data_IF_044255472102
#
_entry.id   IF_044255472102
#
_cell.length_a   1.000
_cell.length_b   1.000
_cell.length_c   1.000
_cell.angle_alpha   90.00
_cell.angle_beta   90.00
_cell.angle_gamma   90.00
#
_symmetry.space_group_name_H-M   'P 1'
#
loop_
_entity.id
_entity.type
_entity.pdbx_description
1 polymer ?
#
# COMPACT_ATOMS: atom_id res chain seq x y z
N UNK A 1 33.47 -22.32 -3.27
CA UNK A 1 32.68 -21.03 -3.19
C UNK A 1 31.26 -21.66 -3.58
N UNK A 2 30.45 -21.37 -2.48
CA UNK A 2 29.05 -21.71 -2.34
C UNK A 2 28.08 -21.02 -3.23
N UNK A 3 27.74 -22.11 -4.69
CA UNK A 3 27.08 -21.51 -5.59
C UNK A 3 25.55 -20.88 -5.33
N UNK A 4 25.80 -19.51 -4.50
CA UNK A 4 24.24 -19.32 -4.36
C UNK A 4 23.64 -18.54 -5.43
N UNK A 5 22.45 -19.85 -5.82
CA UNK A 5 21.79 -19.67 -7.07
C UNK A 5 20.99 -18.10 -6.98
N UNK A 6 19.96 -18.06 -8.38
CA UNK A 6 19.07 -16.97 -8.34
C UNK A 6 18.29 -16.26 -6.78
N UNK A 7 18.63 -15.03 -6.75
CA UNK A 7 17.43 -14.63 -6.05
C UNK A 7 16.68 -14.03 -5.94
N UNK A 8 15.08 -13.93 -5.87
CA UNK A 8 13.99 -12.89 -6.44
C UNK A 8 14.05 -12.09 -5.64
N UNK A 9 14.23 -10.96 -6.11
CA UNK A 9 13.16 -9.75 -5.52
C UNK A 9 12.27 -8.57 -5.86
N UNK A 10 11.05 -8.31 -5.23
CA UNK A 10 10.26 -7.42 -6.01
C UNK A 10 10.19 -6.67 -6.34
N UNK A 11 9.64 -6.04 -7.97
CA UNK A 11 9.99 -4.35 -8.13
C UNK A 11 9.69 -3.38 -6.80
N UNK A 12 9.90 -2.08 -7.69
CA UNK A 12 9.51 -1.05 -6.81
C UNK A 12 8.10 -0.91 -7.15
N UNK A 13 7.46 -0.49 -5.75
CA UNK A 13 6.13 0.20 -5.84
C UNK A 13 5.47 0.94 -4.69
N UNK A 14 4.42 1.30 -5.14
CA UNK A 14 3.63 2.40 -3.99
C UNK A 14 3.70 1.77 -2.55
N UNK A 15 3.68 0.61 -2.60
CA UNK A 15 3.10 0.03 -0.97
C UNK A 15 4.73 -0.57 -0.50
N UNK A 16 5.52 0.08 -0.82
CA UNK A 16 6.58 0.20 -0.11
C UNK A 16 6.97 1.93 0.38
N UNK A 17 6.08 2.69 0.26
CA UNK A 17 5.89 3.67 0.99
C UNK A 17 5.76 4.01 2.14
N UNK A 18 6.76 4.15 3.20
CA UNK A 18 6.71 3.91 4.59
C UNK A 18 5.53 5.30 4.97
N UNK A 19 5.18 6.78 4.42
CA UNK A 19 4.13 7.46 4.45
C UNK A 19 2.92 7.31 4.47
N UNK A 20 2.45 6.65 3.03
CA UNK A 20 1.01 5.57 3.04
C UNK A 20 0.84 4.98 4.20
N UNK A 21 1.82 4.21 4.30
CA UNK A 21 1.30 2.94 5.30
C UNK A 21 1.29 3.27 6.83
N UNK A 22 2.22 4.72 7.11
CA UNK A 22 2.00 4.92 8.36
C UNK A 22 0.79 5.97 8.72
N UNK A 23 0.37 6.61 7.34
CA UNK A 23 -0.87 7.11 7.74
C UNK A 23 -2.28 5.96 7.66
N UNK A 24 -2.19 5.17 7.36
CA UNK A 24 -2.70 3.61 7.62
C UNK A 24 -3.34 3.60 9.03
N UNK A 25 -1.44 3.12 9.31
CA UNK A 25 -1.00 2.59 10.96
C UNK A 25 -1.89 3.96 12.10
N UNK A 26 -1.52 5.01 11.75
CA UNK A 26 -2.18 5.72 12.59
C UNK A 26 -3.46 6.18 13.08
N UNK A 27 -4.09 5.98 11.54
CA UNK A 27 -5.83 6.23 11.31
C UNK A 27 -6.37 4.81 11.46
N UNK A 28 -5.75 3.53 12.02
CA UNK A 28 -6.35 1.98 12.18
C UNK A 28 -7.13 1.80 10.95
N UNK A 29 -6.63 2.36 9.92
CA UNK A 29 -6.89 1.43 8.37
C UNK A 29 -6.79 0.04 8.21
N UNK A 30 -7.90 -1.06 8.38
CA UNK A 30 -7.53 -2.20 7.99
C UNK A 30 -7.67 -2.83 6.52
N UNK A 31 -6.70 -3.12 6.19
CA UNK A 31 -6.61 -3.79 4.65
C UNK A 31 -6.92 -5.63 4.60
N UNK A 32 -7.51 -5.27 3.57
CA UNK A 32 -8.15 -7.15 2.95
C UNK A 32 -6.82 -7.65 2.22
N UNK A 33 -5.66 -6.29 1.47
CA UNK A 33 -4.20 -7.50 1.18
C UNK A 33 -3.33 -6.99 2.29
N UNK A 34 -3.39 -7.33 3.37
CA UNK A 34 -2.80 -6.68 4.87
C UNK A 34 -1.10 -7.73 4.25
N UNK A 35 -1.07 -9.14 4.37
CA UNK A 35 -0.25 -9.49 4.16
C UNK A 35 0.77 -9.24 2.70
N UNK A 36 0.70 -8.90 2.18
CA UNK A 36 1.18 -8.18 0.64
C UNK A 36 2.04 -6.51 1.50
N UNK A 37 0.60 -5.81 2.17
CA UNK A 37 1.95 -4.51 2.45
C UNK A 37 2.62 -4.50 3.66
N UNK A 38 2.55 -5.68 4.63
CA UNK A 38 3.48 -5.75 5.41
C UNK A 38 5.27 -6.73 5.17
N UNK A 39 4.55 -7.61 3.43
CA UNK A 39 5.82 -8.01 2.92
C UNK A 39 6.50 -6.44 2.00
N UNK A 40 5.83 -5.98 1.60
CA UNK A 40 6.58 -4.71 1.46
C UNK A 40 7.45 -3.61 2.38
N UNK A 41 7.18 -3.93 3.70
CA UNK A 41 7.62 -3.25 4.47
C UNK A 41 9.24 -3.75 4.48
N UNK A 42 9.63 -4.74 4.03
CA UNK A 42 10.65 -5.36 4.14
C UNK A 42 11.98 -4.78 3.39
N UNK A 43 10.74 -3.67 2.07
CA UNK A 43 12.32 -2.83 1.32
C UNK A 43 11.82 -1.45 1.72
N UNK A 44 11.38 -1.51 3.22
CA UNK A 44 11.82 -0.16 3.95
C UNK A 44 13.24 0.17 4.78
N UNK A 45 13.27 1.31 5.00
CA UNK A 45 14.19 1.27 6.20
C UNK A 45 13.94 1.18 7.23
N UNK A 46 14.94 0.39 7.99
CA UNK A 46 14.97 -0.25 9.11
C UNK A 46 14.17 0.65 10.25
N UNK A 47 14.73 2.08 10.64
CA UNK A 47 14.15 2.77 11.45
C UNK A 47 12.14 2.95 10.92
N UNK A 48 12.20 2.84 9.52
CA UNK A 48 11.27 3.48 9.06
C UNK A 48 9.52 2.09 9.40
N UNK A 49 10.07 0.92 9.57
CA UNK A 49 9.62 -0.06 9.67
C UNK A 49 9.12 -0.20 11.38
N UNK A 50 10.48 0.11 12.20
CA UNK A 50 10.29 0.43 13.54
C UNK A 50 9.23 1.59 13.59
N UNK A 51 9.06 2.40 13.69
CA UNK A 51 7.96 3.65 13.29
C UNK A 51 6.66 2.92 13.25
N UNK A 52 6.37 2.45 11.76
CA UNK A 52 5.44 1.95 11.85
C UNK A 52 4.64 1.12 12.50
N UNK A 53 5.39 -0.28 13.33
CA UNK A 53 4.89 -1.12 14.08
C UNK A 53 4.76 -0.14 15.64
N UNK A 54 5.51 0.77 15.79
CA UNK A 54 5.18 1.56 17.16
C UNK A 54 3.77 2.31 17.09
N UNK A 55 3.56 2.86 16.00
CA UNK A 55 2.50 3.43 15.41
C UNK A 55 0.98 2.70 15.72
N UNK A 56 1.09 1.07 14.95
CA UNK A 56 0.01 0.55 15.00
C UNK A 56 -0.50 -0.03 16.68
N UNK A 57 0.89 -0.17 17.50
CA UNK A 57 0.56 -0.86 18.81
C UNK A 57 0.21 0.99 19.73
N UNK A 58 0.37 2.19 19.45
CA UNK A 58 0.75 2.69 20.59
C UNK A 58 -0.36 4.28 19.84
N UNK A 59 -1.25 3.97 18.87
CA UNK A 59 -1.80 5.08 18.04
C UNK A 59 -2.88 5.83 19.23
N UNK A 60 -3.03 6.66 19.37
CA UNK A 60 -4.44 6.98 20.14
C UNK A 60 -5.38 7.25 19.70
N UNK A 61 -5.97 7.71 18.47
CA UNK A 61 -6.86 7.10 17.42
C UNK A 61 -7.57 5.83 17.91
N UNK A 62 -9.10 6.67 17.79
CA UNK A 62 -9.99 5.22 17.83
C UNK A 62 -11.00 5.81 16.81
N UNK A 63 -11.79 4.56 16.57
CA UNK A 63 -12.86 5.22 15.32
C UNK A 63 -13.83 6.10 15.75
N UNK A 64 -14.10 6.68 16.83
CA UNK A 64 -14.72 7.58 17.85
C UNK A 64 -13.91 8.88 17.71
N UNK A 65 -12.76 9.07 16.99
CA UNK A 65 -11.91 10.11 17.52
C UNK A 65 -12.56 11.24 16.02
N UNK A 66 -12.74 12.56 16.52
CA UNK A 66 -12.99 13.73 15.86
C UNK A 66 -11.96 14.27 15.06
N UNK A 67 -12.98 14.41 13.64
CA UNK A 67 -11.47 14.41 12.35
C UNK A 67 -11.00 13.15 11.89
N UNK A 68 -11.04 12.49 12.36
CA UNK A 68 -10.86 10.87 11.59
C UNK A 68 -11.33 10.51 10.05
N UNK A 69 -12.73 10.75 10.42
CA UNK A 69 -13.48 10.85 9.23
C UNK A 69 -12.97 11.55 7.90
N UNK A 70 -13.09 12.67 8.30
CA UNK A 70 -12.42 13.83 7.55
C UNK A 70 -10.75 13.09 7.15
N UNK A 71 -10.26 12.76 7.67
CA UNK A 71 -9.15 12.55 7.55
C UNK A 71 -8.93 10.41 6.34
N UNK A 72 -9.53 10.26 6.81
CA UNK A 72 -10.00 9.08 5.93
C UNK A 72 -10.37 9.47 4.61
N UNK A 73 -11.57 10.15 4.69
CA UNK A 73 -11.99 11.19 3.07
C UNK A 73 -10.76 11.23 2.23
N UNK A 74 -10.27 12.16 2.85
CA UNK A 74 -8.91 12.75 2.57
C UNK A 74 -7.91 11.55 1.73
N UNK A 75 -7.88 10.76 2.52
CA UNK A 75 -6.93 9.47 2.56
C UNK A 75 -7.57 8.55 0.95
N UNK A 76 -8.85 8.55 1.10
CA UNK A 76 -9.86 8.11 -0.20
C UNK A 76 -9.76 8.64 -1.37
N UNK A 77 -9.97 10.09 -1.22
CA UNK A 77 -9.69 10.91 -2.03
C UNK A 77 -8.24 11.20 -3.07
N UNK A 78 -6.92 10.94 -2.03
CA UNK A 78 -5.83 10.23 -2.62
C UNK A 78 -5.93 9.31 -3.43
N UNK A 79 -6.20 8.00 -2.81
CA UNK A 79 -6.55 7.17 -3.59
C UNK A 79 -6.82 7.24 -4.72
N UNK A 80 -7.87 7.48 -4.41
CA UNK A 80 -8.95 7.35 -6.05
C UNK A 80 -8.16 8.25 -7.11
N UNK A 81 -7.78 9.33 -6.25
CA UNK A 81 -7.07 9.75 -7.89
C UNK A 81 -5.57 9.09 -8.14
N UNK A 82 -5.18 8.29 -7.28
CA UNK A 82 -4.06 7.67 -7.36
C UNK A 82 -4.48 6.13 -8.65
N UNK A 83 -5.50 5.52 -8.41
CA UNK A 83 -6.10 4.93 -9.42
C UNK A 83 -6.58 5.15 -10.77
N UNK A 84 -6.91 6.44 -10.42
CA UNK A 84 -7.41 7.36 -12.52
C UNK A 84 -5.78 7.55 -12.65
N UNK A 85 -4.70 7.68 -11.73
CA UNK A 85 -3.51 7.77 -12.47
C UNK A 85 -2.96 6.57 -13.32
N UNK A 86 -3.05 5.70 -12.06
CA UNK A 86 -2.78 4.35 -12.66
C UNK A 86 -3.30 3.58 -13.97
N UNK A 87 -5.00 3.60 -14.44
CA UNK A 87 -5.30 3.50 -15.40
C UNK A 87 -5.16 4.27 -16.27
N UNK A 88 -4.79 5.50 -16.32
CA UNK A 88 -4.74 6.26 -17.69
C UNK A 88 -3.33 6.00 -18.34
N UNK A 89 -2.34 6.03 -17.17
CA UNK A 89 -0.19 6.01 -16.99
C UNK A 89 -0.39 4.51 -17.65
N UNK A 90 -1.31 3.08 -17.10
CA UNK A 90 -0.65 1.57 -17.17
C UNK A 90 -1.98 0.99 -17.72
N UNK A 91 -3.07 1.11 -17.70
CA UNK A 91 -4.17 0.59 -17.99
C UNK A 91 -4.11 0.57 -19.48
N UNK A 92 -4.45 1.85 -19.83
CA UNK A 92 -4.74 2.26 -21.17
C UNK A 92 -3.69 2.34 -22.32
N UNK A 93 -2.49 1.73 -21.25
CA UNK A 93 -1.19 1.29 -22.56
C UNK A 93 -1.37 0.33 -23.01
N UNK A 94 -1.89 -0.96 -22.24
CA UNK A 94 -2.07 -1.93 -22.22
C UNK A 94 -2.39 -2.47 -24.05
N UNK A 95 -1.70 -2.88 -24.42
CA UNK A 95 -2.46 -3.26 -26.50
C UNK A 95 -3.00 -4.88 -26.10
N UNK A 96 -2.14 -5.61 -25.43
CA UNK A 96 -2.70 -6.99 -25.05
C UNK A 96 -2.99 -7.64 -23.43
N UNK A 97 -4.25 -7.46 -23.15
CA UNK A 97 -4.46 -7.41 -21.76
C UNK A 97 -4.36 -9.30 -20.94
N UNK A 98 -2.99 -9.93 -21.30
CA UNK A 98 -2.67 -11.01 -20.99
C UNK A 98 -2.11 -11.11 -19.55
N UNK A 99 -1.69 -9.83 -18.67
CA UNK A 99 -1.54 -10.07 -17.77
C UNK A 99 -1.50 -8.23 -17.15
N UNK A 100 -2.08 -8.21 -16.05
CA UNK A 100 -2.24 -6.92 -15.61
C UNK A 100 -1.61 -6.64 -14.09
N UNK A 101 -0.32 -7.35 -14.15
CA UNK A 101 0.68 -7.80 -12.89
C UNK A 101 1.59 -6.48 -12.84
N UNK A 102 1.36 -5.80 -11.22
CA UNK A 102 1.85 -4.22 -11.42
C UNK A 102 3.22 -4.72 -10.87
N UNK A 103 4.51 -3.94 -11.09
CA UNK A 103 6.31 -4.14 -10.60
C UNK A 103 6.19 -4.84 -9.21
N UNK A 104 5.22 -4.47 -8.20
CA UNK A 104 5.54 -5.05 -6.81
C UNK A 104 4.65 -6.68 -6.74
N UNK A 105 4.13 -6.89 -8.31
CA UNK A 105 3.84 -8.27 -8.31
C UNK A 105 2.45 -8.84 -8.28
N UNK A 106 1.57 -7.93 -7.99
CA UNK A 106 0.01 -7.63 -7.72
C UNK A 106 -0.84 -7.90 -8.73
N UNK A 107 -2.03 -8.37 -8.92
CA UNK A 107 -3.24 -7.55 -10.15
C UNK A 107 -3.65 -6.12 -9.97
N UNK A 108 -2.67 -5.68 -10.03
CA UNK A 108 -2.56 -3.62 -9.69
C UNK A 108 -4.17 -3.23 -9.20
N UNK A 109 -4.68 -3.20 -10.12
CA UNK A 109 -6.20 -2.56 -10.43
C UNK A 109 -7.37 -3.54 -9.43
N UNK A 110 -6.64 -4.47 -9.15
CA UNK A 110 -7.81 -5.07 -7.90
C UNK A 110 -7.29 -4.61 -6.43
N UNK A 111 -5.76 -5.11 -6.48
CA UNK A 111 -4.90 -4.32 -5.39
C UNK A 111 -5.61 -3.04 -5.00
N UNK A 112 -5.66 -2.06 -6.13
CA UNK A 112 -5.85 -0.50 -5.59
C UNK A 112 -7.08 -0.33 -5.26
N UNK A 113 -8.24 -1.07 -5.84
CA UNK A 113 -9.25 -1.10 -5.23
C UNK A 113 -10.11 -1.50 -3.83
N UNK A 114 -9.05 -2.50 -3.83
CA UNK A 114 -9.70 -3.04 -2.28
C UNK A 114 -8.90 -1.99 -1.21
N UNK A 115 -7.53 -1.45 -1.33
CA UNK A 115 -7.07 -0.73 -0.37
C UNK A 115 -7.64 0.75 -0.47
N UNK A 116 -8.58 1.24 -1.60
CA UNK A 116 -9.05 2.19 -1.68
C UNK A 116 -10.80 2.12 -1.01
N UNK A 117 -11.52 0.86 -1.00
CA UNK A 117 -12.69 0.60 -0.29
C UNK A 117 -12.51 -0.04 0.99
N UNK A 118 -10.72 -0.41 1.66
CA UNK A 118 -10.72 -0.46 2.64
C UNK A 118 -10.82 0.87 3.58
N UNK A 119 -10.49 2.19 3.05
CA UNK A 119 -10.35 2.80 3.98
C UNK A 119 -12.09 3.75 4.06
N UNK A 120 -12.15 3.20 5.14
CA UNK A 120 -13.51 3.07 6.04
C UNK A 120 -13.66 3.68 7.75
#
# INVERSE_FOLDING_TARGET
MEEKGRFKYGGGSAAQSSTIQLIDAFLKVEHTENNFLIEQREYMPREHRELLQWVEEATPIQKTTPGRDEALQALKIFRSKHLNMVAQYILTQIQHPASTTGTGGTPFMKFLKNVRSDTK
#
